data_IF_013263909431
#
_entry.id   IF_013263909431
#
_cell.length_a   1.000
_cell.length_b   1.000
_cell.length_c   1.000
_cell.angle_alpha   90.00
_cell.angle_beta   90.00
_cell.angle_gamma   90.00
#
_symmetry.space_group_name_H-M   'P 1'
#
loop_
_entity.id
_entity.type
_entity.pdbx_description
1 polymer ?
#
# COMPACT_ATOMS: atom_id res chain seq x y z
N UNK A 1 -15.41 -11.20 0.75
CA UNK A 1 -14.39 -10.25 0.37
C UNK A 1 -14.31 -10.13 -0.56
N UNK A 2 -14.64 -8.84 -0.81
CA UNK A 2 -14.45 -8.13 -2.56
C UNK A 2 -12.97 -7.35 -2.49
N UNK A 3 -13.24 -7.52 -3.98
CA UNK A 3 -11.75 -6.19 -3.94
C UNK A 3 -12.55 -5.58 -5.40
N UNK A 4 -11.82 -4.36 -5.42
CA UNK A 4 -11.93 -3.13 -5.92
C UNK A 4 -10.77 -2.78 -6.54
N UNK A 5 -10.77 -3.00 -7.87
CA UNK A 5 -9.57 -3.59 -9.06
C UNK A 5 -9.18 -2.13 -9.85
N UNK A 6 -8.46 -1.21 -9.48
CA UNK A 6 -8.55 0.24 -10.75
C UNK A 6 -7.99 -0.26 -11.86
N UNK A 7 -8.53 0.24 -12.70
CA UNK A 7 -8.04 0.02 -14.38
C UNK A 7 -6.95 0.94 -14.57
N UNK A 8 -6.67 1.84 -14.23
CA UNK A 8 -5.78 3.00 -14.50
C UNK A 8 -4.29 2.83 -13.66
N UNK A 9 -3.72 3.69 -14.09
CA UNK A 9 -2.04 3.86 -13.14
C UNK A 9 -1.93 5.08 -13.47
N UNK A 10 -0.45 6.03 -12.91
CA UNK A 10 -0.42 7.22 -13.11
C UNK A 10 0.48 7.42 -14.79
N UNK A 11 1.02 6.40 -15.04
CA UNK A 11 1.26 6.35 -16.79
C UNK A 11 0.50 5.98 -17.62
N UNK A 12 -0.98 5.57 -17.36
CA UNK A 12 -1.89 5.61 -18.14
C UNK A 12 -3.32 6.26 -18.17
N UNK A 13 -4.08 6.47 -19.14
CA UNK A 13 -5.66 6.84 -18.89
C UNK A 13 -6.87 5.91 -19.63
N UNK A 14 -6.50 4.50 -18.90
CA UNK A 14 -7.25 3.73 -18.72
C UNK A 14 -8.58 3.64 -17.55
N UNK A 15 -9.75 4.38 -18.22
CA UNK A 15 -10.82 4.64 -17.22
C UNK A 15 -11.01 3.14 -16.29
N UNK A 16 -12.36 3.30 -15.33
CA UNK A 16 -12.82 2.42 -14.77
C UNK A 16 -12.40 1.89 -13.54
N UNK A 17 -13.37 1.27 -12.53
CA UNK A 17 -12.77 0.23 -11.32
C UNK A 17 -13.78 -1.29 -11.93
N UNK A 18 -13.50 -2.61 -11.12
CA UNK A 18 -13.81 -3.57 -11.33
C UNK A 18 -13.99 -3.90 -10.12
N UNK A 19 -14.86 -4.24 -9.61
CA UNK A 19 -15.81 -5.45 -8.12
C UNK A 19 -15.56 -6.84 -8.40
N UNK A 20 -14.82 -7.98 -7.64
CA UNK A 20 -14.79 -9.06 -7.88
C UNK A 20 -14.66 -9.59 -6.24
N UNK A 21 -15.24 -10.40 -5.97
CA UNK A 21 -15.13 -11.10 -4.99
C UNK A 21 -14.09 -12.02 -4.80
N UNK A 22 -13.41 -11.99 -3.89
CA UNK A 22 -11.85 -12.76 -3.76
C UNK A 22 -12.19 -14.12 -2.70
N UNK A 23 -13.16 -13.75 -1.72
CA UNK A 23 -13.56 -14.88 -0.87
C UNK A 23 -15.38 -14.59 -0.63
N UNK A 24 -15.90 -16.07 -1.33
CA UNK A 24 -17.57 -15.73 -1.35
C UNK A 24 -18.00 -15.23 -2.35
N UNK A 25 -19.43 -15.20 -2.66
CA UNK A 25 -20.11 -14.84 -3.54
C UNK A 25 -21.30 -13.71 -3.14
N UNK A 26 -20.72 -12.52 -2.65
CA UNK A 26 -21.97 -11.30 -2.54
C UNK A 26 -22.43 -10.68 -3.63
N UNK A 27 -21.63 -10.55 -4.42
CA UNK A 27 -21.63 -9.91 -5.72
C UNK A 27 -21.06 -10.87 -7.07
N UNK A 28 -22.14 -10.31 -8.04
CA UNK A 28 -21.78 -10.32 -9.68
C UNK A 28 -20.37 -9.36 -9.82
N UNK A 29 -18.98 -10.50 -10.49
CA UNK A 29 -18.18 -9.24 -10.89
C UNK A 29 -18.59 -8.16 -11.68
N UNK A 30 -17.93 -7.21 -11.51
CA UNK A 30 -19.27 -5.75 -12.59
C UNK A 30 -17.92 -5.28 -12.77
N UNK A 31 -17.71 -4.09 -13.55
CA UNK A 31 -17.20 -3.01 -14.28
C UNK A 31 -17.90 -1.89 -14.09
N UNK A 32 -17.89 -0.75 -12.74
CA UNK A 32 -17.66 0.20 -12.37
C UNK A 32 -17.58 1.39 -13.48
N UNK A 33 -18.35 1.93 -14.13
CA UNK A 33 -17.45 2.79 -15.31
C UNK A 33 -17.27 4.28 -14.44
N UNK A 34 -16.34 4.93 -15.43
CA UNK A 34 -15.58 6.40 -14.35
C UNK A 34 -15.10 7.18 -15.49
N UNK A 35 -14.91 6.87 -16.66
CA UNK A 35 -14.81 7.71 -18.31
C UNK A 35 -15.32 8.94 -17.71
N UNK A 36 -14.31 9.80 -18.29
CA UNK A 36 -13.12 9.65 -18.95
C UNK A 36 -11.71 9.40 -17.90
N UNK A 37 -12.18 9.28 -16.39
CA UNK A 37 -11.00 9.38 -15.40
C UNK A 37 -10.51 7.80 -15.54
N UNK A 38 -8.95 8.07 -15.19
CA UNK A 38 -8.51 7.11 -14.93
C UNK A 38 -7.88 6.92 -13.63
N UNK A 39 -8.89 5.72 -12.77
CA UNK A 39 -8.44 5.79 -11.36
C UNK A 39 -7.37 4.74 -11.48
N UNK A 40 -6.35 5.31 -10.14
CA UNK A 40 -5.49 5.09 -10.10
C UNK A 40 -5.08 3.63 -8.59
N UNK A 41 -5.78 4.28 -8.11
CA UNK A 41 -6.20 4.18 -6.75
C UNK A 41 -7.19 3.57 -5.80
N UNK A 42 -7.74 2.71 -5.15
CA UNK A 42 -9.00 2.31 -4.23
C UNK A 42 -8.24 1.70 -2.95
N UNK A 43 -9.44 2.07 -1.62
CA UNK A 43 -9.15 2.35 -0.39
C UNK A 43 -10.76 1.85 -0.01
N UNK A 44 -10.55 0.80 0.82
CA UNK A 44 -11.99 0.27 1.00
C UNK A 44 -12.30 0.64 2.82
N UNK A 45 -13.53 1.03 3.26
CA UNK A 45 -13.99 0.65 4.93
C UNK A 45 -14.61 -0.44 4.44
N UNK A 46 -14.02 -1.47 5.59
CA UNK A 46 -14.54 -2.63 5.83
C UNK A 46 -16.04 -2.49 6.83
N UNK A 47 -15.82 -1.27 7.69
CA UNK A 47 -16.98 -1.10 8.66
C UNK A 47 -18.15 -1.18 7.67
N UNK A 48 -18.36 0.25 7.00
CA UNK A 48 -19.13 1.03 6.58
C UNK A 48 -19.31 0.00 5.18
N UNK A 49 -18.60 -0.10 4.61
CA UNK A 49 -18.51 -1.14 2.83
C UNK A 49 -18.30 0.15 2.01
N UNK A 50 -18.15 1.19 2.38
CA UNK A 50 -17.53 3.02 1.46
C UNK A 50 -16.25 2.39 1.13
N UNK A 51 -16.34 2.53 -0.38
CA UNK A 51 -14.85 2.66 -0.92
C UNK A 51 -14.53 3.81 -1.62
N UNK A 52 -13.50 4.34 -1.33
CA UNK A 52 -12.95 5.86 -1.82
C UNK A 52 -12.02 5.47 -3.24
N UNK A 53 -12.05 6.17 -4.31
CA UNK A 53 -10.97 6.11 -5.58
C UNK A 53 -10.88 6.83 -5.46
N UNK A 54 -9.25 7.21 -6.34
CA UNK A 54 -8.65 8.45 -6.60
C UNK A 54 -8.35 8.32 -8.37
N UNK A 55 -8.71 9.47 -9.04
CA UNK A 55 -8.22 9.45 -10.23
C UNK A 55 -6.96 10.05 -10.39
N UNK A 56 -6.60 10.12 -11.54
CA UNK A 56 -4.99 10.57 -11.84
C UNK A 56 -5.10 12.11 -12.13
N UNK A 57 -6.33 13.14 -11.97
CA UNK A 57 -6.56 14.45 -11.97
C UNK A 57 -7.82 14.90 -10.43
N UNK A 58 -7.85 15.76 -10.15
CA UNK A 58 -8.26 16.21 -8.98
C UNK A 58 -9.97 15.23 -8.62
N UNK A 59 -10.34 14.24 -9.48
CA UNK A 59 -11.58 13.47 -9.11
C UNK A 59 -11.42 12.63 -7.89
N UNK A 60 -12.51 12.51 -7.08
CA UNK A 60 -12.58 11.27 -6.13
C UNK A 60 -14.09 10.57 -6.36
N UNK A 61 -14.26 8.96 -6.48
CA UNK A 61 -15.26 8.81 -6.76
C UNK A 61 -15.53 7.78 -5.44
N UNK A 62 -16.51 7.69 -5.20
CA UNK A 62 -17.10 6.77 -3.64
C UNK A 62 -18.17 5.78 -3.96
N UNK A 63 -17.58 4.55 -4.11
CA UNK A 63 -18.19 3.48 -4.33
C UNK A 63 -18.89 3.16 -3.24
N UNK A 64 -20.07 2.22 -3.81
CA UNK A 64 -20.62 0.96 -2.87
C UNK A 64 -21.56 -0.22 -3.33
N UNK A 65 -20.77 -1.22 -3.03
CA UNK A 65 -21.43 -2.60 -3.52
C UNK A 65 -20.59 -2.30 -5.01
N UNK A 66 -21.64 -2.40 -5.91
CA UNK A 66 -21.60 -2.73 -7.76
C UNK A 66 -21.21 -1.31 -8.25
N UNK A 67 -21.97 0.08 -7.93
CA UNK A 67 -21.77 1.15 -8.04
C UNK A 67 -20.92 2.06 -7.50
N UNK A 68 -21.23 3.07 -8.66
CA UNK A 68 -20.93 5.02 -7.86
C UNK A 68 -22.35 4.52 -6.25
N UNK A 69 -21.67 5.05 -5.40
CA UNK A 69 -22.38 5.34 -4.51
C UNK A 69 -23.95 6.20 -4.47
N UNK A 70 -24.97 6.06 -4.76
CA UNK A 70 -25.95 7.08 -5.07
C UNK A 70 -26.56 8.06 -3.62
N UNK A 71 -26.21 7.47 -2.81
CA UNK A 71 -26.11 8.92 -2.01
C UNK A 71 -25.24 10.24 -1.65
N UNK A 72 -24.39 9.90 -2.60
CA UNK A 72 -22.84 11.10 -3.02
C UNK A 72 -23.55 11.83 -4.20
N UNK A 73 -23.71 12.91 -3.58
CA UNK A 73 -23.80 13.62 -5.23
C UNK A 73 -23.04 15.76 -4.92
N UNK A 74 -22.15 16.06 -5.88
CA UNK A 74 -21.58 15.09 -6.93
C UNK A 74 -21.42 14.03 -6.94
N UNK A 75 -21.20 13.23 -8.00
CA UNK A 75 -20.01 11.78 -7.67
C UNK A 75 -19.28 11.74 -9.54
N UNK A 76 -18.08 12.14 -9.64
CA UNK A 76 -16.98 12.45 -8.16
C UNK A 76 -17.12 13.68 -7.76
N UNK A 77 -16.28 13.55 -6.70
CA UNK A 77 -16.17 14.72 -5.81
C UNK A 77 -14.91 15.28 -6.32
N UNK A 78 -14.57 16.50 -6.27
CA UNK A 78 -13.33 17.18 -6.28
C UNK A 78 -12.36 17.35 -4.95
N UNK A 79 -11.33 16.70 -5.06
CA UNK A 79 -10.12 17.27 -3.79
C UNK A 79 -9.97 18.50 -4.27
N UNK A 80 -8.75 19.61 -3.29
CA UNK A 80 -7.72 20.09 -3.64
C UNK A 80 -6.69 20.14 -4.63
N UNK A 81 -6.59 19.07 -5.07
CA UNK A 81 -5.59 19.00 -5.68
C UNK A 81 -5.56 19.59 -6.86
N UNK A 82 -4.47 20.10 -6.86
CA UNK A 82 -3.68 21.14 -8.20
C UNK A 82 -2.31 21.43 -9.00
N UNK A 83 -2.04 21.32 -9.86
CA UNK A 83 -0.70 20.91 -10.15
C UNK A 83 -0.55 19.30 -10.88
N UNK A 84 0.46 19.12 -10.73
CA UNK A 84 1.18 17.61 -11.02
C UNK A 84 2.32 17.12 -10.39
N UNK A 85 2.61 16.09 -9.35
CA UNK A 85 3.65 15.89 -9.14
C UNK A 85 4.30 14.51 -9.28
N UNK A 86 5.34 13.97 -9.50
CA UNK A 86 6.03 13.36 -10.24
C UNK A 86 6.68 11.99 -9.96
N UNK A 87 6.64 10.93 -10.18
CA UNK A 87 7.42 9.82 -9.51
C UNK A 87 8.03 8.99 -10.53
N UNK A 88 8.71 8.14 -10.36
CA UNK A 88 9.54 7.63 -11.50
C UNK A 88 8.30 6.13 -12.28
N UNK A 89 7.45 6.09 -12.08
CA UNK A 89 6.19 5.14 -12.37
C UNK A 89 4.94 6.04 -13.21
N UNK A 90 5.26 7.63 -12.92
CA UNK A 90 4.10 8.52 -13.55
C UNK A 90 3.98 9.65 -12.87
N UNK A 91 2.80 10.45 -13.17
CA UNK A 91 2.58 11.59 -12.49
C UNK A 91 0.76 12.06 -12.19
N UNK A 92 1.18 12.41 -11.44
CA UNK A 92 -0.73 12.29 -10.84
C UNK A 92 -0.68 13.72 -10.05
N UNK A 93 -2.04 14.21 -10.18
CA UNK A 93 -2.43 15.26 -9.29
C UNK A 93 -3.36 14.82 -7.96
N UNK A 94 -4.11 13.69 -7.86
CA UNK A 94 -4.21 12.72 -6.92
C UNK A 94 -3.68 11.36 -6.97
N UNK A 95 -2.92 11.19 -6.36
CA UNK A 95 -1.52 9.84 -6.53
C UNK A 95 -2.17 8.40 -5.65
N UNK A 96 -2.30 8.84 -5.14
CA UNK A 96 -3.31 7.34 -3.89
C UNK A 96 -4.22 7.22 -3.00
N UNK A 97 -5.04 7.03 -2.42
CA UNK A 97 -5.69 6.58 -1.30
C UNK A 97 -5.33 5.54 -0.21
N UNK A 98 -5.55 6.25 0.85
CA UNK A 98 -5.76 5.26 2.00
C UNK A 98 -6.99 5.56 3.25
N UNK A 99 -7.35 4.70 3.60
CA UNK A 99 -9.24 4.47 4.23
C UNK A 99 -8.35 4.61 5.79
N UNK A 100 -9.12 5.47 6.53
CA UNK A 100 -9.68 5.56 8.11
C UNK A 100 -10.62 5.04 8.43
N UNK A 101 -10.44 3.40 8.70
CA UNK A 101 -12.10 2.91 8.67
C UNK A 101 -12.71 3.43 10.27
N UNK A 102 -11.26 3.58 11.52
CA UNK A 102 -11.76 4.13 12.61
C UNK A 102 -12.92 5.13 12.60
N UNK A 103 -12.35 6.59 12.22
CA UNK A 103 -12.97 7.77 12.00
C UNK A 103 -13.68 7.85 10.91
N UNK A 104 -14.01 6.50 10.11
CA UNK A 104 -14.91 7.39 8.60
C UNK A 104 -14.23 8.48 7.67
N UNK A 105 -13.10 8.19 7.72
CA UNK A 105 -12.49 8.99 6.84
C UNK A 105 -11.33 8.34 5.47
N UNK A 106 -10.92 8.89 4.79
CA UNK A 106 -10.07 8.70 3.62
C UNK A 106 -9.05 9.70 3.41
N UNK A 107 -8.13 9.23 3.56
CA UNK A 107 -6.47 10.22 3.13
C UNK A 107 -6.40 10.15 2.08
N UNK A 108 -5.72 11.17 1.02
CA UNK A 108 -5.34 10.83 -0.35
C UNK A 108 -4.14 11.62 -0.07
N UNK A 109 -3.41 10.89 -1.15
CA UNK A 109 -2.07 11.38 -1.74
C UNK A 109 -2.26 11.91 -2.83
N UNK A 110 -1.59 13.68 -2.82
CA UNK A 110 -2.21 14.54 -3.76
C UNK A 110 -0.89 15.63 -3.93
N UNK A 111 -1.38 16.55 -5.39
CA UNK A 111 -0.17 17.63 -5.71
C UNK A 111 -1.11 18.94 -4.95
N UNK A 112 -0.66 19.07 -4.32
CA UNK A 112 -1.14 20.75 -3.62
C UNK A 112 -0.65 22.42 -4.00
N UNK A 113 -0.95 22.45 -5.47
CA UNK A 113 -0.30 23.88 -6.34
C UNK A 113 1.08 23.00 -6.49
N UNK A 114 1.08 21.66 -7.41
CA UNK A 114 2.80 21.30 -7.74
C UNK A 114 3.26 20.96 -6.63
N UNK A 115 2.68 20.73 -5.24
CA UNK A 115 4.07 20.59 -4.07
C UNK A 115 3.09 19.10 -3.28
N UNK A 116 3.99 18.16 -3.05
CA UNK A 116 3.29 16.98 -2.51
C UNK A 116 2.95 17.07 -1.20
N UNK A 117 1.37 16.46 -0.92
CA UNK A 117 0.77 17.05 0.61
C UNK A 117 -0.11 15.47 0.46
N UNK A 118 -1.05 16.16 1.70
CA UNK A 118 -2.35 14.93 1.48
C UNK A 118 -3.67 15.98 2.15
N UNK A 119 -4.72 15.03 1.52
CA UNK A 119 -6.10 15.74 2.12
C UNK A 119 -7.17 14.80 2.73
N UNK A 120 -7.52 14.80 3.80
CA UNK A 120 -8.46 13.80 3.99
C UNK A 120 -9.91 14.54 3.60
N UNK A 121 -10.61 13.09 3.54
CA UNK A 121 -12.15 12.87 3.00
C UNK A 121 -12.96 12.42 4.30
N UNK A 122 -13.75 13.04 5.13
CA UNK A 122 -14.87 12.45 5.89
C UNK A 122 -15.80 11.84 5.41
N UNK A 123 -16.08 10.69 5.36
CA UNK A 123 -17.06 9.82 4.64
C UNK A 123 -18.26 9.90 5.89
N UNK A 124 -18.90 10.71 6.71
CA UNK A 124 -20.19 10.81 6.65
C UNK A 124 -21.10 10.99 5.73
N UNK A 125 -22.26 11.08 6.31
CA UNK A 125 -23.90 11.12 5.10
C UNK A 125 -23.62 12.00 4.26
N UNK A 126 -22.77 13.15 4.66
CA UNK A 126 -22.23 14.37 3.28
C UNK A 126 -20.95 14.78 3.61
N UNK A 127 -20.30 13.86 2.22
CA UNK A 127 -18.82 13.53 2.06
C UNK A 127 -18.62 14.95 1.98
N UNK A 128 -16.81 15.35 3.19
CA UNK A 128 -16.83 17.07 2.85
C UNK A 128 -14.91 16.65 2.83
N UNK A 129 -14.42 17.55 2.20
CA UNK A 129 -12.88 17.24 1.99
C UNK A 129 -12.74 18.73 3.36
N UNK A 130 -11.93 17.81 3.92
CA UNK A 130 -10.63 18.82 5.24
C UNK A 130 -9.28 19.56 3.94
N UNK A 131 -8.93 21.01 4.60
CA UNK A 131 -7.97 21.54 3.85
C UNK A 131 -7.02 20.42 3.81
N UNK A 132 -6.36 20.43 2.48
CA UNK A 132 -5.04 19.92 2.57
C UNK A 132 -4.16 20.64 3.09
N UNK A 133 -3.09 20.14 3.23
CA UNK A 133 -1.53 20.37 3.93
C UNK A 133 -0.37 19.66 3.19
N UNK A 134 1.02 20.34 2.45
CA UNK A 134 2.01 19.71 2.07
C UNK A 134 2.75 19.00 3.24
N UNK A 135 3.36 17.76 2.65
CA UNK A 135 4.67 17.50 2.91
C UNK A 135 5.66 18.50 3.08
N UNK A 136 6.13 18.96 4.19
CA UNK A 136 7.79 19.44 4.56
C UNK A 136 8.87 18.92 3.46
N UNK A 137 8.50 17.34 3.83
CA UNK A 137 9.83 16.43 3.38
C UNK A 137 9.83 16.97 1.67
N UNK A 138 9.29 17.35 1.27
CA UNK A 138 8.75 17.82 -0.65
C UNK A 138 9.50 16.61 -1.70
N UNK A 139 8.83 15.77 -0.56
CA UNK A 139 7.93 14.32 -1.69
C UNK A 139 7.40 13.70 -0.45
N UNK A 140 6.64 12.30 -1.04
CA UNK A 140 5.37 11.87 -0.46
C UNK A 140 5.79 10.30 -1.13
N UNK A 141 5.11 9.42 -0.17
CA UNK A 141 5.82 7.85 -0.94
C UNK A 141 4.78 7.61 -2.00
N UNK A 142 5.40 6.56 -2.51
CA UNK A 142 4.17 6.33 -3.90
C UNK A 142 3.20 5.22 -3.45
N UNK A 143 3.18 4.91 -2.07
CA UNK A 143 2.08 3.76 -1.43
C UNK A 143 2.45 4.42 0.00
N UNK A 144 1.69 5.19 0.50
CA UNK A 144 1.94 5.62 1.74
C UNK A 144 0.95 4.86 2.14
N UNK A 145 1.14 4.68 4.02
CA UNK A 145 0.20 3.90 4.65
C UNK A 145 -0.48 4.77 5.92
N UNK A 146 -1.30 4.80 6.12
CA UNK A 146 -2.38 5.08 7.39
C UNK A 146 -2.41 4.04 8.67
N UNK A 147 -2.07 4.59 9.40
CA UNK A 147 -2.41 3.74 10.88
C UNK A 147 -3.31 4.55 11.73
N UNK A 148 -4.64 3.86 11.38
CA UNK A 148 -5.81 4.21 12.14
C UNK A 148 -5.81 4.39 13.51
N UNK A 149 -5.03 3.17 14.31
CA UNK A 149 -5.13 2.94 15.91
C UNK A 149 -4.53 4.06 16.50
N UNK A 150 -3.12 4.60 15.94
CA UNK A 150 -2.07 5.25 16.22
C UNK A 150 -1.97 6.68 15.89
N UNK A 151 -2.91 6.75 15.24
CA UNK A 151 -3.08 8.43 14.07
C UNK A 151 -2.12 8.52 13.42
N UNK A 152 -0.93 7.95 12.63
CA UNK A 152 0.08 7.94 12.18
C UNK A 152 -0.13 7.91 10.14
N UNK A 153 0.39 9.02 9.56
CA UNK A 153 0.49 8.66 8.55
C UNK A 153 2.14 8.36 7.81
N UNK A 154 2.58 7.57 7.25
CA UNK A 154 3.81 6.40 7.18
C UNK A 154 4.20 7.01 5.71
N UNK A 155 5.39 7.43 5.36
CA UNK A 155 5.21 8.12 3.84
C UNK A 155 7.10 8.08 3.90
N UNK A 156 7.51 6.87 3.22
CA UNK A 156 9.27 6.77 2.67
C UNK A 156 8.96 6.86 1.26
N UNK A 157 10.07 7.89 1.46
CA UNK A 157 10.08 8.26 0.21
C UNK A 157 11.94 8.38 -1.11
N UNK A 158 11.92 8.07 -1.99
CA UNK A 158 12.94 8.21 -2.74
C UNK A 158 13.58 9.09 -2.71
N UNK A 159 13.73 10.09 -1.98
CA UNK A 159 14.87 10.82 -1.19
C UNK A 159 15.75 9.85 -0.19
N UNK A 160 15.02 9.09 0.51
CA UNK A 160 15.78 8.31 1.71
C UNK A 160 14.94 8.92 2.82
N UNK A 161 14.10 9.54 2.91
CA UNK A 161 13.69 10.40 4.23
C UNK A 161 12.05 9.91 4.33
N UNK A 162 11.64 9.12 5.46
CA UNK A 162 10.69 8.67 6.09
C UNK A 162 10.04 9.45 7.20
N UNK A 163 8.99 10.15 6.47
CA UNK A 163 7.94 11.27 6.81
C UNK A 163 7.33 10.11 7.40
N UNK A 164 6.81 10.68 8.87
CA UNK A 164 5.99 10.16 9.67
C UNK A 164 5.00 11.68 10.21
N UNK A 165 3.59 11.37 9.95
CA UNK A 165 2.41 12.54 10.63
C UNK A 165 1.88 12.11 11.13
N UNK A 166 1.73 12.85 12.19
CA UNK A 166 0.78 12.78 12.94
C UNK A 166 -0.73 13.60 12.99
N UNK A 167 -1.33 12.74 12.26
CA UNK A 167 -2.50 12.83 11.84
C UNK A 167 -4.06 12.71 13.21
N UNK A 168 -3.82 12.96 14.01
CA UNK A 168 -4.59 12.81 15.53
C UNK A 168 -5.69 14.17 15.09
N UNK A 169 -5.28 15.35 14.61
CA UNK A 169 -5.97 16.57 14.35
C UNK A 169 -4.91 16.68 12.51
N UNK A 170 -6.21 15.86 12.09
CA UNK A 170 -6.02 15.84 10.43
C UNK A 170 -5.98 17.29 9.79
N UNK A 171 -6.45 18.11 10.35
CA UNK A 171 -6.66 19.67 10.02
C UNK A 171 -5.61 20.68 10.19
N UNK A 172 -4.66 20.12 11.00
CA UNK A 172 -3.19 20.75 11.64
C UNK A 172 -2.60 20.15 12.48
N UNK A 173 -1.73 18.62 11.32
CA UNK A 173 -0.83 17.47 11.64
C UNK A 173 0.40 18.15 11.46
N UNK A 174 1.58 16.89 13.07
CA UNK A 174 2.64 17.74 12.98
C UNK A 174 3.51 16.43 12.25
N UNK A 175 4.44 16.45 11.46
CA UNK A 175 5.54 15.98 11.00
C UNK A 175 6.48 15.68 11.27
N UNK A 176 7.26 15.06 10.95
CA UNK A 176 8.32 14.51 11.85
C UNK A 176 9.45 13.80 10.43
N UNK A 177 10.48 14.32 10.08
CA UNK A 177 11.72 13.47 9.19
C UNK A 177 12.13 12.74 9.99
N UNK A 178 13.28 11.21 8.83
CA UNK A 178 14.36 10.75 9.42
C UNK A 178 14.26 10.02 8.36
N UNK A 179 16.02 10.72 7.95
CA UNK A 179 16.93 10.00 6.62
C UNK A 179 17.36 8.65 7.42
N UNK A 180 16.29 7.87 6.24
CA UNK A 180 16.83 6.34 6.90
C UNK A 180 18.09 5.67 5.72
N UNK A 181 18.91 4.71 5.92
CA UNK A 181 19.79 4.19 5.68
C UNK A 181 19.56 3.26 4.35
N UNK A 182 20.32 3.14 3.34
CA UNK A 182 19.84 1.89 2.58
C UNK A 182 20.16 1.57 0.95
N UNK A 183 20.61 0.23 0.64
CA UNK A 183 20.99 -0.01 -0.80
C UNK A 183 20.58 0.68 -2.40
N UNK A 184 19.41 1.45 -1.77
CA UNK A 184 18.81 2.30 -2.85
C UNK A 184 18.07 3.43 -2.48
N UNK A 185 16.31 3.63 -3.03
CA UNK A 185 15.43 4.46 -2.88
C UNK A 185 14.18 3.90 -2.03
N UNK A 186 13.88 4.63 -1.26
CA UNK A 186 12.50 3.96 -0.66
C UNK A 186 11.53 4.25 -1.21
N UNK A 187 10.40 3.37 -1.06
CA UNK A 187 9.29 3.94 -2.59
C UNK A 187 8.15 3.48 -1.78
N UNK A 188 7.75 2.49 -1.17
CA UNK A 188 6.33 2.46 -0.11
C UNK A 188 6.53 2.31 0.96
N UNK A 189 5.24 2.33 2.05
CA UNK A 189 5.37 2.75 3.42
C UNK A 189 4.42 1.15 3.84
N UNK A 190 4.84 0.39 4.58
CA UNK A 190 3.97 -0.52 5.64
C UNK A 190 3.70 -0.45 6.80
N UNK A 191 3.40 -0.86 6.96
CA UNK A 191 3.66 -1.39 9.06
C UNK A 191 2.62 -2.54 9.51
N UNK A 192 3.04 -3.45 10.30
CA UNK A 192 2.14 -4.03 11.17
C UNK A 192 1.20 -2.83 12.21
N UNK A 193 0.50 -2.53 12.52
CA UNK A 193 -0.03 -1.63 12.85
C UNK A 193 -0.55 -2.07 14.84
N UNK A 194 -0.37 -3.11 15.18
CA UNK A 194 -0.49 -3.81 16.03
C UNK A 194 0.83 -3.67 16.84
N UNK A 195 1.95 -4.21 16.20
CA UNK A 195 3.55 -4.59 16.67
C UNK A 195 4.03 -2.39 16.56
N UNK A 196 3.37 -1.78 15.64
CA UNK A 196 3.94 -0.70 15.29
C UNK A 196 5.19 -0.91 14.45
N UNK A 197 5.91 -2.29 13.83
CA UNK A 197 6.97 -2.66 13.19
C UNK A 197 6.67 -1.60 11.37
N UNK A 198 7.20 -0.55 11.49
CA UNK A 198 7.11 -0.34 10.45
C UNK A 198 8.17 -0.64 9.24
N UNK A 199 7.82 -0.70 7.79
CA UNK A 199 8.68 -0.93 7.17
C UNK A 199 8.79 -0.29 5.63
N UNK A 200 10.11 0.28 5.04
CA UNK A 200 9.81 0.65 3.53
C UNK A 200 11.22 -0.72 2.93
N UNK A 201 11.01 -0.97 1.62
CA UNK A 201 10.81 -1.64 0.88
C UNK A 201 11.54 -0.76 -0.21
N UNK A 202 13.03 -1.04 -0.40
CA UNK A 202 14.40 -0.32 -1.43
C UNK A 202 14.31 -0.69 -2.99
N UNK A 203 14.24 0.37 -3.83
CA UNK A 203 14.14 0.29 -5.33
C UNK A 203 15.42 -0.36 -5.28
N UNK A 204 15.56 -0.92 -6.82
CA UNK A 204 16.52 -1.54 -7.39
C UNK A 204 17.47 -2.19 -6.21
N UNK A 205 17.33 -2.74 -5.21
CA UNK A 205 17.80 -3.45 -4.20
C UNK A 205 18.12 -4.86 -4.83
N UNK A 206 18.96 -5.26 -4.96
CA UNK A 206 19.25 -6.83 -5.45
C UNK A 206 20.51 -7.74 -4.63
N UNK A 207 20.14 -8.35 -3.71
CA UNK A 207 18.73 -9.26 -3.22
C UNK A 207 17.87 -7.85 -2.50
N UNK A 208 16.76 -7.84 -2.86
CA UNK A 208 15.63 -7.19 -1.87
C UNK A 208 15.96 -6.47 -0.74
N UNK A 209 15.82 -5.60 -0.22
CA UNK A 209 16.04 -4.93 0.88
C UNK A 209 14.92 -4.19 1.56
N UNK A 210 14.85 -4.29 2.85
CA UNK A 210 13.46 -3.38 3.73
C UNK A 210 14.60 -2.63 4.69
N UNK A 211 13.89 -1.15 4.73
CA UNK A 211 14.27 -0.60 6.57
C UNK A 211 13.17 -0.81 7.27
N UNK A 212 13.16 -1.20 8.07
CA UNK A 212 12.08 -1.98 9.40
C UNK A 212 12.54 -0.59 10.87
N UNK A 213 11.87 -0.47 11.53
CA UNK A 213 11.92 0.19 12.65
C UNK A 213 10.70 -0.25 13.92
N UNK A 214 11.22 -0.23 15.17
CA UNK A 214 9.94 -0.14 15.89
C UNK A 214 9.45 1.16 16.36
N UNK A 215 8.69 1.67 15.68
CA UNK A 215 7.89 2.72 16.68
C UNK A 215 7.32 2.66 18.19
N UNK A 216 7.14 1.77 18.84
CA UNK A 216 6.96 2.31 19.75
C UNK A 216 8.21 2.51 20.71
N UNK A 217 9.43 2.20 19.90
CA UNK A 217 10.56 2.98 20.97
C UNK A 217 10.89 3.98 20.35
N UNK A 218 10.13 5.14 19.22
CA UNK A 218 10.06 5.90 18.41
C UNK A 218 10.28 7.79 19.09
N UNK A 219 11.25 8.44 19.34
CA UNK A 219 11.02 9.38 19.78
C UNK A 219 10.74 10.43 19.18
N UNK A 220 9.83 11.70 18.89
CA UNK A 220 9.07 12.59 18.39
C UNK A 220 9.97 14.04 18.85
N UNK A 221 10.46 14.46 18.15
CA UNK A 221 11.41 15.96 18.40
C UNK A 221 10.47 16.87 17.73
N UNK A 222 9.67 17.95 18.35
CA UNK A 222 8.88 19.04 17.55
C UNK A 222 9.73 19.73 16.76
N UNK A 223 9.50 20.55 15.44
CA UNK A 223 10.15 21.42 14.89
C UNK A 223 8.96 22.31 14.18
N UNK A 224 10.24 23.24 13.23
CA UNK A 224 9.41 23.56 12.01
C UNK A 224 10.34 24.19 11.28
N UNK A 225 9.71 23.75 9.96
CA UNK A 225 8.37 23.08 8.94
C UNK A 225 8.08 21.80 9.84
N UNK A 226 9.30 20.83 9.94
CA UNK A 226 9.22 19.64 10.58
C UNK A 226 9.78 19.06 11.84
N UNK A 227 9.34 18.57 12.46
CA UNK A 227 9.89 18.21 13.61
C UNK A 227 11.03 16.34 13.23
N UNK A 228 11.70 15.77 13.81
CA UNK A 228 12.84 14.73 13.75
C UNK A 228 11.71 13.38 14.42
N UNK A 229 11.71 12.72 13.96
CA UNK A 229 11.66 11.64 14.96
C UNK A 229 12.81 10.21 14.74
N UNK A 230 13.43 9.96 15.90
CA UNK A 230 14.41 8.84 15.44
C UNK A 230 14.21 7.64 16.43
N UNK A 231 14.75 6.32 16.48
CA UNK A 231 14.50 4.80 17.42
C UNK A 231 15.99 5.02 17.49
N UNK A 232 16.45 4.16 18.95
CA UNK A 232 17.37 3.62 19.39
C UNK A 232 18.46 2.93 18.32
N UNK A 233 19.36 2.76 17.83
CA UNK A 233 19.98 2.48 16.58
C UNK A 233 19.97 0.59 17.00
N UNK A 234 19.11 -0.50 18.11
CA UNK A 234 19.20 -1.47 18.49
C UNK A 234 17.50 -1.54 18.13
N UNK A 235 16.75 -0.81 17.63
CA UNK A 235 15.16 -0.65 17.45
C UNK A 235 14.86 -0.74 15.51
N UNK A 236 15.79 -0.49 14.47
CA UNK A 236 15.59 -0.32 13.46
C UNK A 236 17.01 -0.94 12.80
N UNK A 237 16.63 -1.64 11.16
CA UNK A 237 17.50 -2.28 10.45
C UNK A 237 17.37 -1.76 9.00
N UNK A 238 18.54 -2.14 8.14
CA UNK A 238 17.97 -3.07 6.80
C UNK A 238 18.14 -3.98 6.61
N UNK A 239 17.39 -4.79 6.46
CA UNK A 239 17.48 -6.00 6.13
C UNK A 239 17.79 -6.85 4.91
N UNK A 240 18.54 -7.17 4.47
CA UNK A 240 18.52 -7.90 3.19
C UNK A 240 17.81 -9.36 3.16
N UNK A 241 16.48 -9.12 2.67
CA UNK A 241 15.97 -10.89 2.12
C UNK A 241 16.78 -11.73 1.22
N UNK A 242 18.13 -12.49 1.49
CA UNK A 242 18.68 -13.03 0.55
C UNK A 242 17.47 -13.97 -0.15
N UNK A 243 18.03 -14.42 -1.48
CA UNK A 243 17.27 -14.69 -2.92
C UNK A 243 16.24 -14.25 -3.19
N UNK A 244 15.77 -13.14 -2.36
CA UNK A 244 14.53 -12.26 -2.79
C UNK A 244 15.07 -11.50 -4.66
N UNK A 245 14.97 -11.83 -5.59
CA UNK A 245 14.44 -11.19 -6.43
C UNK A 245 13.53 -10.38 -7.52
N UNK A 246 12.99 -8.83 -7.14
CA UNK A 246 11.88 -8.29 -7.82
C UNK A 246 12.46 -7.95 -8.71
N UNK A 247 11.47 -7.87 -9.74
CA UNK A 247 12.00 -6.29 -10.67
C UNK A 247 12.05 -5.46 -10.19
N UNK A 248 13.31 -4.40 -10.53
CA UNK A 248 13.53 -3.05 -10.30
C UNK A 248 13.82 -2.82 -8.53
N UNK A 249 14.16 -3.83 -7.89
CA UNK A 249 14.17 -4.13 -6.52
C UNK A 249 12.48 -4.19 -6.09
N UNK A 250 12.34 -4.01 -4.33
CA UNK A 250 11.82 -3.99 -3.66
C UNK A 250 10.67 -3.38 -3.58
N UNK A 251 9.74 -2.82 -3.98
CA UNK A 251 8.45 -1.70 -4.66
C UNK A 251 7.56 -1.70 -3.25
N UNK A 252 6.73 -2.43 -3.95
CA UNK A 252 4.98 -2.03 -3.45
C UNK A 252 5.31 -2.97 -2.08
N UNK A 253 4.58 -2.81 -0.74
CA UNK A 253 4.51 -3.49 0.04
C UNK A 253 3.45 -3.74 0.94
N UNK A 254 2.67 -4.48 1.30
CA UNK A 254 1.86 -4.65 2.26
C UNK A 254 1.45 -5.24 3.20
N UNK A 255 0.91 -5.42 4.47
CA UNK A 255 0.62 -6.01 5.87
C UNK A 255 -0.72 -6.47 5.68
N UNK A 256 -0.98 -7.91 6.20
CA UNK A 256 -2.28 -8.29 6.74
C UNK A 256 -2.21 -8.36 7.90
N UNK A 257 -3.45 -7.15 8.13
CA UNK A 257 -3.50 -7.15 9.72
C UNK A 257 -3.96 -7.87 10.53
N UNK A 258 -3.35 -8.27 11.89
CA UNK A 258 -3.58 -9.32 12.54
C UNK A 258 -3.05 -10.33 12.50
N UNK A 259 -2.06 -10.71 11.52
CA UNK A 259 -1.40 -12.32 11.28
C UNK A 259 -0.17 -11.68 11.20
N UNK A 260 0.27 -10.55 11.39
CA UNK A 260 2.22 -10.19 11.55
C UNK A 260 2.65 -10.37 9.93
N UNK A 261 1.92 -11.00 9.13
CA UNK A 261 2.61 -11.16 7.36
C UNK A 261 1.81 -10.38 6.95
N UNK A 262 3.10 -10.20 5.81
CA UNK A 262 3.02 -9.03 4.35
C UNK A 262 3.63 -9.65 3.18
N UNK A 263 3.42 -8.71 2.12
CA UNK A 263 3.99 -9.23 0.87
C UNK A 263 4.90 -8.17 0.55
N UNK A 264 6.10 -8.40 -0.09
CA UNK A 264 6.38 -7.34 -1.25
C UNK A 264 6.70 -7.76 -2.72
N UNK A 265 5.88 -6.62 -3.44
CA UNK A 265 6.66 -7.16 -4.76
C UNK A 265 7.24 -5.81 -5.58
N UNK A 266 7.80 -6.51 -6.86
CA UNK A 266 8.66 -5.57 -7.63
C UNK A 266 7.61 -4.53 -8.11
N UNK A 267 7.64 -3.82 -9.38
CA UNK A 267 7.54 -2.76 -9.90
C UNK A 267 7.89 -3.00 -11.79
N UNK A 268 7.21 -2.28 -12.52
CA UNK A 268 7.40 -2.32 -13.71
C UNK A 268 7.30 -3.86 -14.83
N UNK A 269 6.89 -4.68 -13.91
CA UNK A 269 6.50 -5.78 -14.30
C UNK A 269 7.15 -7.09 -13.96
N UNK A 270 7.63 -7.88 -13.91
CA UNK A 270 7.96 -9.16 -13.47
C UNK A 270 6.96 -10.24 -12.89
N UNK A 271 7.15 -11.36 -12.04
CA UNK A 271 6.17 -12.21 -11.76
C UNK A 271 6.34 -12.64 -10.21
N UNK A 272 7.69 -12.11 -9.51
CA UNK A 272 7.81 -12.49 -8.47
C UNK A 272 6.86 -11.94 -7.09
N UNK A 273 6.58 -12.14 -5.99
CA UNK A 273 6.60 -11.60 -5.35
C UNK A 273 7.12 -12.40 -4.00
N UNK A 274 8.00 -11.77 -2.73
CA UNK A 274 7.89 -12.32 -1.61
C UNK A 274 7.20 -11.84 -0.30
N UNK A 275 6.71 -13.28 0.35
CA UNK A 275 6.06 -12.91 1.48
C UNK A 275 6.72 -13.38 2.57
N UNK A 276 7.01 -12.17 3.70
CA UNK A 276 7.43 -12.25 4.56
C UNK A 276 6.41 -12.26 6.51
N UNK A 277 7.27 -12.91 7.21
CA UNK A 277 7.25 -12.97 8.49
C UNK A 277 7.53 -11.87 9.06
N UNK A 278 6.61 -10.65 10.03
CA UNK A 278 7.32 -9.61 10.68
C UNK A 278 7.40 -10.10 12.01
N UNK A 279 8.04 -9.38 12.88
CA UNK A 279 8.19 -9.65 14.41
C UNK A 279 6.78 -9.86 14.96
N UNK A 280 6.33 -10.84 15.69
CA UNK A 280 4.81 -10.91 16.53
C UNK A 280 5.12 -9.85 17.72
N UNK A 281 6.07 -9.20 18.21
CA UNK A 281 6.24 -8.31 19.67
C UNK A 281 6.95 -7.37 18.87
N UNK A 282 6.87 -6.24 20.03
CA UNK A 282 7.85 -5.19 19.46
C UNK A 282 8.31 -4.34 21.03
N UNK A 283 8.86 -3.53 21.41
CA UNK A 283 9.08 -2.78 22.74
C UNK A 283 10.50 -2.72 23.31
N UNK A 284 11.49 -3.78 22.51
CA UNK A 284 13.08 -4.15 22.39
C UNK A 284 13.64 -4.68 21.59
N UNK A 285 14.66 -4.77 21.28
CA UNK A 285 15.92 -5.23 20.74
C UNK A 285 15.40 -4.76 18.49
N UNK A 286 15.70 -5.26 17.67
CA UNK A 286 16.12 -5.10 16.52
C UNK A 286 15.06 -6.06 15.94
N UNK A 287 14.01 -5.46 15.27
CA UNK A 287 12.94 -5.62 14.46
C UNK A 287 13.42 -6.30 13.48
N UNK A 288 13.40 -7.83 12.97
CA UNK A 288 13.66 -8.62 12.25
C UNK A 288 12.90 -9.72 11.41
N UNK A 289 12.71 -9.67 10.35
CA UNK A 289 11.79 -10.58 9.13
C UNK A 289 12.62 -11.87 9.64
N UNK A 290 11.52 -12.64 10.28
CA UNK A 290 12.30 -14.22 10.72
C UNK A 290 12.29 -15.39 9.65
N UNK A 291 11.52 -14.93 8.67
CA UNK A 291 10.87 -16.06 7.52
C UNK A 291 10.60 -15.16 6.55
N UNK A 292 10.87 -15.46 5.77
CA UNK A 292 10.70 -14.99 3.88
C UNK A 292 10.00 -16.34 3.10
N UNK A 293 9.69 -16.00 1.97
CA UNK A 293 9.52 -16.57 0.88
C UNK A 293 9.81 -15.73 -0.45
N UNK A 294 10.37 -16.36 -1.45
CA UNK A 294 10.04 -15.24 -2.90
C UNK A 294 9.79 -16.65 -3.98
N UNK A 295 9.12 -16.41 -4.24
CA UNK A 295 8.07 -17.39 -5.64
C UNK A 295 8.01 -16.42 -6.90
N UNK A 296 7.93 -16.73 -8.25
CA UNK A 296 6.95 -16.59 -9.13
C UNK A 296 5.59 -16.93 -8.95
N UNK A 297 4.57 -15.57 -9.29
CA UNK A 297 2.94 -15.88 -8.91
C UNK A 297 2.77 -16.99 -10.68
N UNK A 298 2.94 -16.35 -11.63
CA UNK A 298 2.95 -17.56 -12.31
C UNK A 298 3.42 -17.12 -13.95
N UNK A 299 4.35 -18.23 -14.80
CA UNK A 299 5.20 -17.57 -15.90
C UNK A 299 4.49 -16.40 -16.57
N UNK A 300 3.00 -16.22 -16.73
CA UNK A 300 2.68 -15.88 -17.22
C UNK A 300 1.76 -14.05 -16.72
N UNK A 301 2.09 -14.42 -15.15
CA UNK A 301 1.36 -12.93 -14.58
C UNK A 301 2.58 -12.18 -14.70
N UNK A 302 1.99 -10.71 -14.70
CA UNK A 302 2.71 -9.70 -14.81
C UNK A 302 2.69 -8.33 -13.59
N UNK A 303 3.24 -7.86 -13.04
CA UNK A 303 2.90 -7.47 -11.50
C UNK A 303 2.64 -6.04 -12.40
N UNK A 304 2.06 -5.04 -11.87
CA UNK A 304 1.45 -3.66 -11.89
C UNK A 304 2.37 -2.61 -12.27
N UNK A 305 1.91 -1.08 -12.78
CA UNK A 305 3.29 -0.08 -12.49
C UNK A 305 2.15 0.71 -11.07
N UNK A 306 2.65 1.28 -11.23
CA UNK A 306 2.27 2.52 -10.00
C UNK A 306 1.11 3.15 -10.40
N UNK A 307 0.51 3.83 -8.90
CA UNK A 307 0.79 3.55 -7.55
C UNK A 307 0.33 1.94 -6.95
N UNK A 308 1.90 0.89 -6.77
CA UNK A 308 1.76 -0.30 -6.78
C UNK A 308 0.41 -1.13 -6.52
N UNK A 309 -0.45 -2.02 -7.48
CA UNK A 309 -1.64 -1.97 -7.53
C UNK A 309 -1.18 -3.95 -6.75
N UNK A 310 -1.17 -3.63 -5.35
CA UNK A 310 -1.09 -4.81 -4.37
C UNK A 310 -2.09 -4.21 -2.48
N UNK A 311 -2.54 -4.98 -2.54
CA UNK A 311 -2.91 -4.94 -0.68
C UNK A 311 -3.18 -6.12 -0.17
N UNK A 312 -3.17 -6.47 1.33
CA UNK A 312 -3.47 -7.77 2.08
C UNK A 312 -4.19 -7.93 2.89
N UNK A 313 -4.82 -8.67 3.57
CA UNK A 313 -6.10 -8.62 4.40
C UNK A 313 -5.90 -10.38 5.14
N UNK A 314 -6.56 -10.67 6.18
CA UNK A 314 -6.82 -11.47 7.38
C UNK A 314 -8.37 -11.97 6.33
N UNK A 315 -7.99 -13.28 5.55
CA UNK A 315 -9.27 -14.20 5.35
C UNK A 315 -10.13 -14.28 6.94
N UNK A 316 -11.39 -14.07 6.55
CA UNK A 316 -12.32 -13.57 7.50
C UNK A 316 -12.52 -15.46 7.86
N UNK A 317 -12.56 -16.66 6.78
CA UNK A 317 -13.15 -17.59 6.63
C UNK A 317 -12.03 -18.75 6.77
N UNK A 318 -10.52 -18.58 6.71
CA UNK A 318 -9.49 -19.05 6.86
C UNK A 318 -8.49 -18.53 8.43
N UNK A 319 -8.83 -17.14 8.47
CA UNK A 319 -7.28 -16.57 9.15
C UNK A 319 -6.47 -16.27 8.38
N UNK A 320 -6.25 -16.72 7.70
CA UNK A 320 -4.55 -16.44 6.49
C UNK A 320 -4.46 -15.20 6.76
N UNK A 321 -3.32 -14.87 6.00
CA UNK A 321 -3.03 -14.09 5.28
C UNK A 321 -3.12 -13.71 3.76
N UNK A 322 -3.98 -13.18 3.39
CA UNK A 322 -3.94 -12.83 1.53
C UNK A 322 -3.96 -11.87 1.55
N UNK A 323 -2.36 -12.07 0.28
CA UNK A 323 -2.37 -10.59 -0.64
C UNK A 323 -3.19 -11.23 -2.26
N UNK A 324 -3.94 -9.30 -2.31
CA UNK A 324 -4.17 -9.24 -3.33
C UNK A 324 -3.52 -8.61 -4.47
N UNK A 325 -2.76 -9.17 -5.88
CA UNK A 325 -1.87 -8.53 -6.54
C UNK A 325 -2.68 -8.28 -7.75
N UNK A 326 -3.09 -7.21 -8.26
CA UNK A 326 -3.52 -7.28 -9.77
C UNK A 326 -2.62 -7.08 -11.06
N UNK A 327 -2.41 -7.87 -12.12
CA UNK A 327 -1.49 -8.19 -13.32
C UNK A 327 -1.64 -6.86 -14.47
N UNK A 328 -0.37 -6.60 -14.65
CA UNK A 328 0.16 -5.51 -15.41
C UNK A 328 -1.22 -5.08 -17.07
N UNK A 329 -1.91 -6.40 -17.47
CA UNK A 329 -3.18 -6.20 -18.08
C UNK A 329 -4.28 -6.07 -17.61
N UNK A 330 -4.87 -5.83 -16.31
CA UNK A 330 -5.97 -5.30 -15.94
C UNK A 330 -6.61 -6.21 -15.91
N UNK A 331 -6.54 -7.05 -16.02
CA UNK A 331 -8.08 -8.38 -16.29
C UNK A 331 -7.38 -9.44 -15.75
N UNK A 332 -6.70 -9.69 -14.71
CA UNK A 332 -5.88 -10.89 -13.91
C UNK A 332 -6.14 -10.04 -12.22
N UNK A 333 -6.11 -10.60 -11.07
CA UNK A 333 -6.30 -10.60 -10.02
C UNK A 333 -6.00 -12.39 -9.44
N UNK A 334 -4.43 -12.05 -8.90
CA UNK A 334 -3.87 -12.72 -8.51
C UNK A 334 -4.32 -13.34 -6.78
N UNK A 335 -5.08 -14.22 -6.59
CA UNK A 335 -5.38 -14.08 -4.81
C UNK A 335 -4.27 -15.46 -4.18
N UNK A 336 -3.22 -14.75 -3.27
CA UNK A 336 -2.36 -15.63 -2.87
C UNK A 336 -2.50 -15.66 -1.59
N UNK A 337 -2.57 -16.73 -0.98
CA UNK A 337 -1.92 -17.00 0.27
C UNK A 337 -0.91 -16.75 1.05
N UNK A 338 -0.27 -16.00 2.23
CA UNK A 338 1.16 -15.68 2.60
C UNK A 338 1.53 -16.72 3.55
N UNK A 339 0.32 -17.28 4.10
CA UNK A 339 0.61 -18.24 5.16
C UNK A 339 1.24 -19.62 4.66
N UNK A 340 0.10 -19.95 3.86
CA UNK A 340 0.59 -21.04 3.27
C UNK A 340 2.44 -20.79 2.45
N UNK A 341 2.19 -19.62 1.69
CA UNK A 341 3.36 -19.72 0.60
C UNK A 341 4.48 -19.32 1.90
N UNK A 342 5.08 -18.98 2.80
CA UNK A 342 5.65 -19.12 3.73
C UNK A 342 5.86 -20.01 4.37
N UNK A 343 5.32 -21.75 4.14
CA UNK A 343 5.28 -23.23 4.46
C UNK A 343 5.70 -24.03 3.57
N UNK A 344 5.95 -23.18 2.54
CA UNK A 344 5.75 -23.87 0.81
C UNK A 344 7.94 -24.75 1.60
N UNK A 345 7.98 -25.73 0.37
CA UNK A 345 9.15 -26.56 0.53
C UNK A 345 10.09 -25.41 -0.20
N UNK A 346 11.63 -25.36 -0.06
CA UNK A 346 12.11 -24.46 -0.23
C UNK A 346 13.03 -25.34 -1.07
N UNK A 347 14.08 -24.67 -2.01
CA UNK A 347 14.66 -25.19 -3.27
C UNK A 347 15.96 -25.86 -2.78
N UNK A 348 16.27 -25.26 -1.72
CA UNK A 348 17.53 -26.02 -0.41
C UNK A 348 17.03 -25.09 0.75
N UNK A 349 17.60 -25.97 1.61
CA UNK A 349 17.52 -25.14 3.34
C UNK A 349 17.75 -23.90 3.26
N UNK A 350 17.47 -23.25 3.68
CA UNK A 350 17.89 -21.79 4.29
C UNK A 350 17.64 -20.36 2.74
N UNK A 351 17.41 -21.32 1.55
CA UNK A 351 17.16 -21.20 0.29
C UNK A 351 16.02 -19.94 0.01
N UNK A 352 15.14 -19.81 1.08
CA UNK A 352 13.83 -18.96 0.71
C UNK A 352 13.29 -18.58 -0.89
N UNK A 353 13.20 -19.83 -1.59
CA UNK A 353 12.98 -19.72 -3.11
C UNK A 353 12.03 -20.80 -2.92
N UNK A 354 11.15 -21.19 -3.91
CA UNK A 354 10.26 -22.29 -3.65
C UNK A 354 10.56 -23.03 -4.75
N UNK A 355 10.60 -24.52 -4.07
CA UNK A 355 11.03 -25.44 -4.76
C UNK A 355 10.11 -26.10 -5.76
N UNK A 356 8.74 -25.59 -6.10
CA UNK A 356 8.09 -25.74 -7.49
C UNK A 356 8.10 -24.79 -8.56
N UNK A 357 9.10 -23.60 -8.56
CA UNK A 357 9.55 -23.01 -9.43
C UNK A 357 8.72 -22.04 -9.72
N UNK A 358 7.19 -22.05 -9.40
CA UNK A 358 6.21 -21.36 -9.41
C UNK A 358 5.17 -21.13 -7.85
N UNK A 359 4.20 -20.85 -8.08
CA UNK A 359 2.87 -20.63 -6.68
C UNK A 359 2.03 -21.91 -7.55
N UNK A 360 2.37 -22.91 -5.75
CA UNK A 360 1.21 -24.03 -6.53
C UNK A 360 -0.09 -23.46 -6.65
N UNK A 361 -0.85 -24.20 -6.92
CA UNK A 361 -2.62 -23.91 -7.05
C UNK A 361 -3.44 -23.80 -5.63
N UNK A 362 -2.40 -24.71 -4.84
CA UNK A 362 -2.95 -24.55 -3.55
C UNK A 362 -2.39 -23.48 -2.35
N UNK A 363 -2.02 -22.57 -3.00
CA UNK A 363 -1.30 -21.09 -3.00
C UNK A 363 -1.65 -20.08 -3.35
N UNK A 364 -1.84 -20.18 -4.55
CA UNK A 364 -2.38 -18.75 -5.77
C UNK A 364 -3.62 -19.40 -6.46
N UNK A 365 -4.80 -18.55 -6.78
CA UNK A 365 -5.50 -18.75 -7.74
C UNK A 365 -5.54 -17.28 -8.04
N UNK A 366 -6.65 -17.18 -9.68
CA UNK A 366 -6.56 -16.09 -10.07
C UNK A 366 -8.20 -15.80 -10.54
N UNK A 367 -8.35 -14.88 -10.23
CA UNK A 367 -9.34 -14.26 -10.75
C UNK A 367 -9.95 -12.92 -12.01
N UNK A 368 -10.90 -13.46 -13.27
CA UNK A 368 -11.00 -12.37 -14.07
C UNK A 368 -11.75 -11.04 -13.65
N UNK A 369 -10.90 -9.93 -13.72
CA UNK A 369 -11.51 -8.62 -13.74
C UNK A 369 -12.10 -8.28 -14.73
N UNK A 370 -13.59 -8.06 -14.72
CA UNK A 370 -14.34 -7.25 -15.99
C UNK A 370 -13.70 -6.01 -16.50
#
# INVERSE_FOLDING_TARGET
MTAYVPKGRWSTDTSDVSVVNVEGSSIAPTRIPTAPDAINSCASNPITGQTVCTANNNHVYILQGTALDSSVSPNPLASAGTGIIVFSGGSCTNCGVMMDSIHNKAALALSVSGVPGFQFLDLGPSPTFEPPFMSPSGMISEDPLLDPINNLLLSATEANNYEIVDVATSTSPAFFENPIPGPGEADSSSQDCSTRIALAPYEDSSPSAVYLADLTQATFAPGSPAGTWTVPATAEQVQILTNSFLASGANGSSVAQGTHTGVITGEFGGNVLTAIALPTTSGSGTPTITNWMSCPISPTFDNSLDPHAITAYQSPNTGDAIALVAGNNQTILAVVDLTLMLSLAETAPGSHLCASGTLPSTVVSFVTVP
#
